data_IF_722977053323
#
_entry.id   IF_722977053323
#
_cell.length_a   1.000
_cell.length_b   1.000
_cell.length_c   1.000
_cell.angle_alpha   90.00
_cell.angle_beta   90.00
_cell.angle_gamma   90.00
#
_symmetry.space_group_name_H-M   'P 1'
#
loop_
_entity.id
_entity.type
_entity.pdbx_description
1 polymer ?
#
# COMPACT_ATOMS: atom_id res chain seq x y z
N UNK A 1 4.68 -23.88 2.71
CA UNK A 1 5.29 -22.55 3.56
C UNK A 1 4.47 -21.65 3.07
N UNK A 2 3.23 -20.57 3.88
CA UNK A 2 2.74 -19.90 3.48
C UNK A 2 3.84 -18.37 2.87
N UNK A 3 3.64 -18.19 1.88
CA UNK A 3 4.59 -16.85 0.76
C UNK A 3 4.07 -15.50 2.12
N UNK A 4 2.96 -15.25 2.53
CA UNK A 4 2.67 -14.17 3.23
C UNK A 4 3.99 -14.17 4.53
N UNK A 5 4.18 -15.62 5.43
CA UNK A 5 4.98 -15.56 6.40
C UNK A 5 6.37 -15.47 6.03
N UNK A 6 6.64 -16.16 4.66
CA UNK A 6 8.16 -15.00 4.46
C UNK A 6 8.32 -13.88 4.18
N UNK A 7 7.07 -12.90 5.40
CA UNK A 7 7.51 -11.41 5.45
C UNK A 7 7.79 -10.82 6.59
N UNK A 8 7.47 -12.03 7.20
CA UNK A 8 7.88 -11.69 8.88
C UNK A 8 9.03 -12.90 9.46
N UNK A 9 10.24 -11.70 10.11
CA UNK A 9 11.30 -12.00 10.53
C UNK A 9 11.11 -12.81 12.15
N UNK A 10 12.02 -13.90 12.20
CA UNK A 10 11.94 -14.28 13.46
C UNK A 10 12.36 -13.80 14.33
N UNK A 11 11.01 -13.15 15.82
CA UNK A 11 10.69 -12.82 16.94
C UNK A 11 10.99 -13.14 18.09
N UNK A 12 10.96 -14.71 17.93
CA UNK A 12 10.63 -15.49 18.38
C UNK A 12 9.85 -16.88 19.17
N UNK A 13 10.64 -17.72 20.00
CA UNK A 13 9.24 -18.95 19.90
C UNK A 13 7.80 -18.50 20.47
N UNK A 14 6.95 -19.19 19.68
CA UNK A 14 4.88 -18.41 19.83
C UNK A 14 4.59 -17.45 19.29
N UNK A 15 5.53 -16.35 18.96
CA UNK A 15 5.34 -15.35 18.43
C UNK A 15 5.16 -15.48 16.71
N UNK A 16 5.37 -16.13 15.73
CA UNK A 16 4.96 -16.26 14.31
C UNK A 16 3.59 -16.92 14.23
N UNK A 17 3.18 -17.07 13.71
CA UNK A 17 1.84 -17.86 14.10
C UNK A 17 2.22 -18.92 12.14
N UNK A 18 1.68 -20.39 13.03
CA UNK A 18 1.81 -21.45 11.98
C UNK A 18 1.23 -21.59 10.87
N UNK A 19 -0.10 -21.13 11.02
CA UNK A 19 -1.24 -20.87 9.77
C UNK A 19 -1.98 -19.61 9.66
N UNK A 20 -2.00 -18.80 8.38
CA UNK A 20 -2.74 -17.74 8.30
C UNK A 20 -4.40 -17.86 8.73
N UNK A 21 -5.00 -17.38 9.90
CA UNK A 21 -6.21 -17.18 10.42
C UNK A 21 -7.00 -15.84 9.69
N UNK A 22 -8.24 -16.59 9.14
CA UNK A 22 -8.99 -15.46 8.34
C UNK A 22 -9.57 -14.76 9.50
N UNK A 23 -9.96 -15.13 10.79
CA UNK A 23 -10.41 -14.00 11.46
C UNK A 23 -9.86 -13.43 12.30
N UNK A 24 -8.33 -13.29 12.43
CA UNK A 24 -7.57 -12.26 13.12
C UNK A 24 -6.86 -11.17 11.84
N UNK A 25 -6.61 -11.63 10.47
CA UNK A 25 -6.25 -10.80 9.57
C UNK A 25 -7.42 -9.93 8.76
N UNK A 26 -7.43 -8.72 9.21
CA UNK A 26 -8.13 -7.66 8.59
C UNK A 26 -7.70 -6.95 7.61
N UNK A 27 -8.03 -6.07 6.30
CA UNK A 27 -7.20 -5.08 5.74
C UNK A 27 -7.54 -4.30 7.12
N UNK A 28 -6.39 -3.22 6.95
CA UNK A 28 -5.83 -2.13 7.79
C UNK A 28 -6.32 -0.72 7.12
N UNK A 29 -5.62 -0.18 5.62
CA UNK A 29 -5.55 0.32 5.10
C UNK A 29 -5.72 -0.38 3.09
N UNK A 30 -6.37 0.50 2.43
CA UNK A 30 -5.82 0.33 0.75
C UNK A 30 -5.34 1.82 0.20
N UNK A 31 -4.13 1.93 0.07
CA UNK A 31 -3.90 2.47 -1.02
C UNK A 31 -4.20 2.77 -2.53
N UNK A 32 -4.49 3.60 -3.21
CA UNK A 32 -5.00 4.05 -4.34
C UNK A 32 -4.21 5.06 -5.21
N UNK A 33 -4.07 4.74 -6.19
CA UNK A 33 -3.32 5.99 -7.45
C UNK A 33 -4.50 5.69 -8.45
N UNK A 34 -4.03 6.91 -9.41
CA UNK A 34 -4.78 7.04 -10.58
C UNK A 34 -4.65 5.89 -11.61
N UNK A 35 -6.15 5.78 -12.13
CA UNK A 35 -5.53 4.93 -13.37
C UNK A 35 -4.42 5.10 -14.07
N UNK A 36 -3.77 3.68 -14.72
CA UNK A 36 -2.48 3.59 -15.17
C UNK A 36 -1.34 4.31 -14.35
N UNK A 37 -1.02 4.65 -13.57
CA UNK A 37 0.11 4.16 -12.35
C UNK A 37 0.91 3.09 -11.50
N UNK A 38 0.41 2.13 -12.54
CA UNK A 38 0.77 0.63 -11.58
C UNK A 38 2.23 0.66 -11.37
N UNK A 39 3.08 1.07 -12.16
CA UNK A 39 4.36 1.19 -11.58
C UNK A 39 4.61 2.11 -10.56
N UNK A 40 3.94 3.04 -10.32
CA UNK A 40 4.17 3.98 -8.75
C UNK A 40 3.46 2.69 -7.67
N UNK A 41 2.69 2.14 -7.71
CA UNK A 41 1.52 1.16 -7.04
C UNK A 41 2.87 0.19 -6.73
N UNK A 42 3.81 -0.17 -7.65
CA UNK A 42 4.94 -1.47 -7.29
C UNK A 42 6.02 -0.61 -6.56
N UNK A 43 6.56 0.30 -7.00
CA UNK A 43 7.70 1.17 -6.31
C UNK A 43 7.34 1.59 -5.09
N UNK A 44 5.88 1.60 -4.51
CA UNK A 44 5.54 1.88 -3.51
C UNK A 44 5.56 1.08 -2.02
N UNK A 45 5.07 -0.61 -3.10
CA UNK A 45 4.96 -1.49 -2.09
C UNK A 45 6.10 -2.17 -2.08
N UNK A 46 7.12 -2.10 -2.86
CA UNK A 46 8.42 -2.31 -2.79
C UNK A 46 9.51 -1.42 -1.62
N UNK A 47 8.62 -0.27 -1.27
CA UNK A 47 9.76 0.35 -0.04
C UNK A 47 8.99 0.27 0.83
N UNK A 48 7.28 0.19 1.32
CA UNK A 48 6.97 -0.33 2.34
C UNK A 48 7.35 -1.74 2.94
N UNK A 49 8.06 -2.85 1.67
CA UNK A 49 8.47 -3.95 2.45
C UNK A 49 9.75 -3.80 2.94
N UNK A 50 10.41 -3.24 2.01
CA UNK A 50 12.19 -2.46 2.36
C UNK A 50 12.03 -1.65 3.89
N UNK A 51 11.12 -0.90 4.03
CA UNK A 51 11.37 -0.86 5.24
C UNK A 51 10.30 -1.03 6.86
N UNK A 52 9.39 -2.49 6.46
CA UNK A 52 9.23 -3.08 7.68
C UNK A 52 10.71 -3.92 7.81
N UNK A 53 10.87 -4.39 6.48
CA UNK A 53 11.99 -5.39 7.18
C UNK A 53 13.25 -4.92 7.90
N UNK A 54 13.56 -3.43 7.71
CA UNK A 54 14.22 -2.89 8.47
C UNK A 54 14.19 -2.31 10.00
N UNK A 55 12.71 -2.03 10.33
CA UNK A 55 12.08 -2.13 11.17
C UNK A 55 12.08 -3.00 12.53
N UNK A 56 12.59 -4.52 11.75
CA UNK A 56 12.71 -5.56 12.28
C UNK A 56 13.56 -6.47 12.24
N UNK A 57 14.65 -5.70 11.64
CA UNK A 57 16.08 -6.54 12.17
C UNK A 57 17.42 -5.08 12.06
N UNK A 58 17.04 -3.78 11.97
CA UNK A 58 17.84 -2.55 12.01
C UNK A 58 17.31 -1.70 13.52
N UNK A 59 17.01 -2.58 14.35
CA UNK A 59 16.64 -1.53 15.71
C UNK A 59 17.56 -1.48 16.96
N UNK A 60 18.36 -0.30 16.86
CA UNK A 60 19.02 0.03 18.00
C UNK A 60 18.47 0.82 19.05
N UNK A 61 17.32 1.10 19.45
CA UNK A 61 16.32 1.48 21.14
C UNK A 61 16.98 1.26 21.88
N UNK A 62 17.61 1.63 22.95
CA UNK A 62 18.30 1.49 23.86
C UNK A 62 16.33 1.04 25.11
N UNK A 63 15.06 1.52 24.73
CA UNK A 63 14.30 0.94 25.54
C UNK A 63 13.72 -0.56 24.88
N UNK A 64 13.82 -1.02 23.54
CA UNK A 64 14.06 -2.40 23.38
C UNK A 64 14.71 -2.98 23.86
N UNK A 65 16.29 -2.75 24.28
CA UNK A 65 16.97 -3.65 24.36
C UNK A 65 17.15 -3.90 26.15
N UNK A 66 16.69 -2.80 26.63
CA UNK A 66 16.04 -2.89 28.29
C UNK A 66 15.49 -3.82 28.80
N UNK A 67 14.41 -4.14 27.20
CA UNK A 67 13.59 -5.50 27.55
C UNK A 67 13.39 -6.99 27.75
N UNK A 68 12.91 -8.08 28.81
CA UNK A 68 13.51 -9.13 27.92
C UNK A 68 13.07 -9.85 27.20
N UNK A 69 13.79 -10.62 26.10
CA UNK A 69 13.70 -10.91 24.90
C UNK A 69 11.90 -11.38 24.30
N UNK A 70 11.42 -12.18 25.44
CA UNK A 70 9.82 -12.13 25.08
C UNK A 70 8.88 -10.71 24.81
N UNK A 71 9.23 -9.97 25.64
CA UNK A 71 8.43 -8.53 26.10
C UNK A 71 8.75 -8.04 24.30
N UNK A 72 9.86 -7.68 24.20
CA UNK A 72 11.28 -7.02 23.35
C UNK A 72 10.16 -7.91 21.60
N UNK A 73 9.88 -9.14 21.70
CA UNK A 73 9.66 -9.84 20.51
C UNK A 73 8.41 -9.79 20.27
N UNK A 74 7.38 -9.44 21.44
CA UNK A 74 6.21 -8.65 21.07
C UNK A 74 6.43 -7.55 20.68
N UNK A 75 7.05 -6.77 21.27
CA UNK A 75 6.94 -4.87 20.84
C UNK A 75 7.42 -5.08 19.35
N UNK A 76 8.53 -5.73 19.10
CA UNK A 76 9.07 -5.82 17.40
C UNK A 76 7.71 -6.49 16.38
N UNK A 77 7.10 -7.26 17.02
CA UNK A 77 6.05 -7.69 15.96
C UNK A 77 4.71 -6.50 15.39
N UNK A 78 4.21 -5.54 17.04
CA UNK A 78 3.28 -4.59 16.75
C UNK A 78 4.37 -3.33 15.76
N UNK A 79 3.99 -3.89 15.05
CA UNK A 79 4.50 -2.78 13.56
C UNK A 79 2.99 -1.90 12.79
N UNK A 80 2.19 -2.38 13.80
CA UNK A 80 0.78 -1.12 13.27
C UNK A 80 1.50 0.22 12.96
N UNK A 81 2.01 0.76 14.28
CA UNK A 81 2.32 2.26 13.99
C UNK A 81 3.17 2.45 12.91
N UNK A 82 4.46 1.63 13.10
CA UNK A 82 5.47 1.74 11.78
C UNK A 82 4.55 1.64 10.59
N UNK A 83 4.22 1.05 10.23
CA UNK A 83 3.72 0.83 8.67
C UNK A 83 2.70 2.35 8.47
N UNK A 84 2.22 2.60 9.29
CA UNK A 84 1.57 3.56 9.26
C UNK A 84 2.46 4.90 8.70
N UNK A 85 3.67 4.86 10.05
CA UNK A 85 4.72 6.29 9.43
C UNK A 85 5.21 5.98 8.31
N UNK A 86 5.66 4.81 8.35
CA UNK A 86 6.33 4.43 6.61
C UNK A 86 5.37 4.96 5.01
N UNK A 87 4.29 4.05 5.46
CA UNK A 87 3.22 5.23 4.49
C UNK A 87 3.41 6.71 4.22
N UNK A 88 2.83 7.34 5.25
CA UNK A 88 3.14 8.69 5.08
C UNK A 88 4.79 9.04 4.40
N UNK A 89 5.73 8.26 4.98
CA UNK A 89 7.16 8.84 4.54
C UNK A 89 7.21 8.28 3.10
N UNK A 90 6.85 7.39 2.53
CA UNK A 90 6.99 6.70 1.28
C UNK A 90 6.01 7.80 0.34
N UNK A 91 4.46 7.67 0.70
CA UNK A 91 4.11 8.97 0.22
C UNK A 91 4.62 10.28 -0.13
N UNK A 92 5.51 10.68 0.99
CA UNK A 92 6.03 11.83 0.80
C UNK A 92 7.60 12.03 -0.24
N UNK A 93 7.46 10.86 -0.65
CA UNK A 93 8.04 11.06 -1.83
C UNK A 93 9.69 10.53 -1.21
N UNK A 94 9.75 10.05 -0.01
CA UNK A 94 11.36 9.45 0.74
C UNK A 94 11.69 7.69 0.09
N UNK A 95 13.15 7.61 0.24
CA UNK A 95 13.52 6.28 -0.11
C UNK A 95 14.65 7.21 -1.53
N UNK A 96 15.00 6.34 -1.94
CA UNK A 96 16.38 6.51 -3.22
C UNK A 96 15.07 5.65 -4.34
N UNK A 97 15.04 6.52 -5.62
CA UNK A 97 14.22 5.62 -7.14
C UNK A 97 12.60 5.45 -6.27
N UNK A 98 12.27 6.10 -5.47
CA UNK A 98 10.72 5.88 -4.98
C UNK A 98 10.19 6.77 -6.11
N UNK A 99 9.20 6.32 -6.90
CA UNK A 99 8.35 6.90 -8.38
C UNK A 99 7.25 7.26 -8.01
N UNK A 100 7.07 7.82 -6.61
CA UNK A 100 5.89 8.66 -6.19
C UNK A 100 6.61 10.08 -6.61
N UNK A 101 7.32 10.79 -6.91
CA UNK A 101 8.29 11.43 -7.25
C UNK A 101 7.97 11.55 -8.60
N UNK A 102 7.50 12.25 -9.14
CA UNK A 102 7.54 12.75 -10.58
C UNK A 102 7.99 13.57 -11.41
N UNK A 103 9.00 13.08 -11.75
CA UNK A 103 10.40 13.93 -12.23
C UNK A 103 9.76 14.38 -14.05
N UNK A 104 9.20 15.47 -14.29
CA UNK A 104 8.08 16.10 -15.56
C UNK A 104 8.89 15.19 -16.88
N UNK A 105 10.35 15.03 -16.71
CA UNK A 105 10.44 14.27 -18.01
C UNK A 105 10.28 12.80 -18.56
N UNK A 106 9.96 12.29 -17.76
CA UNK A 106 8.53 10.71 -17.88
C UNK A 106 7.52 11.08 -18.80
N UNK A 107 7.62 11.25 -19.93
CA UNK A 107 6.96 10.17 -20.83
C UNK A 107 6.62 9.16 -20.80
N UNK A 108 5.04 8.81 -20.81
CA UNK A 108 5.07 7.34 -20.04
C UNK A 108 5.36 6.59 -20.90
N UNK A 109 6.68 5.84 -20.54
CA UNK A 109 6.63 4.74 -21.20
C UNK A 109 5.45 3.58 -20.07
N UNK A 110 4.21 4.25 -21.23
CA UNK A 110 3.59 2.80 -20.99
C UNK A 110 4.16 1.15 -20.86
N UNK A 111 4.20 0.76 -20.18
CA UNK A 111 5.02 -0.55 -20.18
C UNK A 111 3.37 -1.38 -20.51
N UNK A 112 3.66 -1.30 -21.92
CA UNK A 112 2.70 -2.30 -22.36
C UNK A 112 1.95 -3.50 -21.43
N UNK A 113 0.88 -3.29 -21.33
CA UNK A 113 -0.19 -4.52 -20.36
C UNK A 113 0.06 -5.82 -20.51
N UNK A 114 1.03 -6.60 -20.21
CA UNK A 114 1.48 -7.94 -20.11
C UNK A 114 0.50 -8.23 -19.77
N UNK A 115 -0.03 -9.37 -20.37
CA UNK A 115 -1.31 -10.36 -20.14
C UNK A 115 -0.21 -11.27 -19.55
N UNK A 116 -0.25 -12.41 -18.27
CA UNK A 116 0.32 -13.41 -18.33
C UNK A 116 -0.87 -14.62 -18.16
N UNK A 117 -0.76 -14.99 -19.62
CA UNK A 117 -1.26 -16.85 -19.80
C UNK A 117 -0.37 -17.43 -20.27
N UNK A 118 -0.94 -18.84 -18.93
CA UNK A 118 0.29 -20.21 -19.21
C UNK A 118 1.74 -20.07 -19.08
N UNK A 119 2.47 -18.68 -18.16
CA UNK A 119 3.59 -18.14 -17.68
C UNK A 119 4.64 -17.80 -19.34
N UNK A 120 3.91 -17.50 -20.34
CA UNK A 120 4.24 -16.50 -21.84
C UNK A 120 3.63 -15.24 -21.78
N UNK A 121 5.12 -14.44 -21.94
CA UNK A 121 4.23 -13.17 -22.25
C UNK A 121 3.72 -12.81 -23.35
N UNK A 122 2.59 -12.00 -23.52
CA UNK A 122 2.20 -11.54 -24.85
C UNK A 122 2.06 -10.31 -25.00
N UNK A 123 2.41 -9.82 -26.15
CA UNK A 123 2.53 -8.09 -26.21
C UNK A 123 0.63 -7.99 -26.85
N UNK A 124 -0.30 -7.24 -26.08
CA UNK A 124 -1.46 -7.00 -26.35
C UNK A 124 -1.05 -5.97 -27.85
N UNK A 125 -1.73 -5.97 -28.95
CA UNK A 125 -1.61 -4.91 -29.71
C UNK A 125 -2.89 -4.62 -29.99
N UNK A 126 -3.20 -3.65 -29.40
CA UNK A 126 -4.60 -2.64 -29.71
C UNK A 126 -4.42 -2.15 -31.10
N UNK A 127 -5.02 -2.88 -31.62
CA UNK A 127 -5.39 -2.92 -33.23
C UNK A 127 -6.44 -3.36 -33.58
N UNK A 128 -7.76 -2.83 -33.89
CA UNK A 128 -8.91 -3.13 -34.51
C UNK A 128 -10.53 -2.34 -33.45
N UNK A 129 -10.61 -1.25 -34.09
CA UNK A 129 -12.29 -1.02 -33.91
C UNK A 129 -11.94 0.27 -33.01
N UNK A 130 -12.03 1.44 -34.34
CA UNK A 130 -13.20 2.62 -33.92
C UNK A 130 -14.88 2.37 -33.20
N UNK A 131 -15.26 3.39 -32.96
CA UNK A 131 -15.81 4.39 -32.88
C UNK A 131 -16.96 5.14 -31.60
N UNK A 132 -16.71 7.11 -31.98
CA UNK A 132 -17.41 7.56 -30.65
C UNK A 132 -18.59 7.37 -30.19
N UNK A 133 -19.56 7.53 -29.08
CA UNK A 133 -20.41 8.31 -29.28
C UNK A 133 -19.76 9.61 -27.41
N UNK A 134 -20.30 10.87 -28.18
CA UNK A 134 -20.41 11.82 -26.92
C UNK A 134 -21.86 11.92 -26.23
N UNK A 135 -22.44 12.12 -25.15
CA UNK A 135 -23.01 12.88 -24.72
C UNK A 135 -22.75 13.96 -23.41
N UNK A 136 -23.13 15.13 -23.33
CA UNK A 136 -23.03 16.34 -22.77
C UNK A 136 -23.94 16.04 -20.49
N UNK A 137 -22.66 16.21 -20.34
CA UNK A 137 -23.47 17.34 -19.17
C UNK A 137 -22.15 18.47 -18.19
N UNK A 138 -22.29 19.61 -18.14
CA UNK A 138 -21.60 19.92 -17.19
C UNK A 138 -21.98 19.99 -15.90
N UNK A 139 -20.73 19.70 -14.77
CA UNK A 139 -20.83 20.29 -13.80
C UNK A 139 -19.30 21.31 -13.41
N UNK A 140 -19.79 22.42 -13.14
CA UNK A 140 -18.94 23.68 -12.73
C UNK A 140 -18.38 24.01 -11.14
N UNK A 141 -17.12 23.53 -10.97
CA UNK A 141 -16.78 24.81 -9.37
C UNK A 141 -15.58 25.26 -9.52
N UNK A 142 -15.33 26.47 -10.03
CA UNK A 142 -14.06 27.28 -9.73
C UNK A 142 -13.29 26.69 -8.67
N UNK A 143 -12.23 26.72 -8.75
CA UNK A 143 -11.03 27.68 -9.00
C UNK A 143 -10.10 27.88 -7.68
N UNK A 144 -8.48 28.07 -7.99
CA UNK A 144 -7.75 28.19 -6.92
C UNK A 144 -7.18 26.87 -6.22
N UNK A 145 -6.32 26.30 -7.11
CA UNK A 145 -4.71 26.09 -6.40
C UNK A 145 -4.25 25.05 -7.14
N UNK A 146 -3.10 25.34 -7.81
CA UNK A 146 -2.76 24.29 -8.86
C UNK A 146 -2.82 22.94 -9.56
N UNK A 147 -3.71 22.61 -10.56
CA UNK A 147 -3.47 21.37 -10.58
C UNK A 147 -2.73 21.49 -11.59
N UNK A 148 -1.48 20.77 -12.09
CA UNK A 148 -0.50 20.64 -13.19
C UNK A 148 -0.49 19.27 -13.88
N UNK A 149 -1.65 19.02 -15.04
CA UNK A 149 -1.82 17.68 -15.45
C UNK A 149 -3.02 16.74 -14.33
N UNK A 150 -3.33 15.63 -15.21
CA UNK A 150 -4.02 14.58 -14.12
C UNK A 150 -3.13 13.98 -13.31
N UNK A 151 -3.33 14.48 -11.67
CA UNK A 151 -2.80 13.19 -10.54
C UNK A 151 -1.68 13.96 -10.42
N UNK A 152 -1.19 15.09 -10.65
CA UNK A 152 0.44 15.20 -10.23
C UNK A 152 -0.50 16.64 -8.82
N UNK A 153 0.79 16.59 -8.00
CA UNK A 153 0.41 17.65 -7.10
C UNK A 153 1.74 18.15 -6.83
N UNK A 154 1.99 19.79 -6.85
CA UNK A 154 3.60 20.35 -6.73
C UNK A 154 2.99 20.45 -5.09
N UNK A 155 4.54 19.95 -4.09
CA UNK A 155 4.44 20.03 -3.10
C UNK A 155 5.94 20.25 -2.48
N UNK A 156 6.43 22.14 -1.73
CA UNK A 156 7.13 22.63 -1.20
C UNK A 156 7.78 21.79 -0.34
N UNK A 157 8.96 21.17 -0.19
CA UNK A 157 9.38 20.00 1.01
C UNK A 157 10.62 20.93 1.51
N UNK A 158 10.22 21.65 2.98
CA UNK A 158 11.32 21.84 3.75
C UNK A 158 12.33 21.08 4.31
N UNK A 159 13.81 20.88 3.92
CA UNK A 159 14.24 19.49 4.87
C UNK A 159 14.67 20.09 6.12
N UNK A 160 14.37 19.02 6.66
CA UNK A 160 14.68 19.04 8.04
C UNK A 160 16.00 19.32 8.80
N UNK A 161 16.15 20.38 9.43
CA UNK A 161 17.12 20.75 10.18
C UNK A 161 17.20 22.56 9.54
N UNK A 162 16.62 22.62 8.80
CA UNK A 162 17.28 24.59 8.48
C UNK A 162 15.73 25.18 8.96
N UNK A 163 16.32 25.88 10.44
CA UNK A 163 15.08 26.99 10.88
C UNK A 163 15.55 28.48 9.90
N UNK A 164 15.75 28.49 8.45
CA UNK A 164 15.49 29.56 7.71
C UNK A 164 14.93 29.30 6.70
N UNK A 165 14.28 30.77 6.72
CA UNK A 165 13.33 31.08 5.76
C UNK A 165 13.87 31.02 4.49
N UNK A 166 14.16 29.69 4.19
CA UNK A 166 14.95 29.28 2.52
C UNK A 166 13.73 28.73 1.80
N UNK A 167 13.63 29.11 0.59
CA UNK A 167 12.41 28.46 -0.46
C UNK A 167 13.39 27.03 -0.73
N UNK A 168 11.81 25.95 -0.12
CA UNK A 168 11.94 24.54 -0.34
C UNK A 168 12.17 23.89 -1.54
N UNK A 169 12.43 22.69 -1.15
CA UNK A 169 12.95 22.61 -3.20
C UNK A 169 11.26 21.63 -3.35
N UNK A 170 11.19 22.27 -4.77
CA UNK A 170 9.93 22.36 -5.16
C UNK A 170 9.79 20.75 -5.98
N UNK A 171 8.91 19.81 -5.11
CA UNK A 171 8.88 18.40 -5.44
C UNK A 171 7.65 18.18 -6.72
N UNK A 172 7.51 17.27 -7.15
CA UNK A 172 5.85 17.03 -7.83
C UNK A 172 5.77 15.69 -7.47
N UNK A 173 4.21 15.13 -6.99
CA UNK A 173 4.27 14.03 -6.18
C UNK A 173 3.17 13.32 -6.92
N UNK A 174 2.87 12.14 -6.94
CA UNK A 174 1.53 11.58 -7.64
C UNK A 174 0.45 11.83 -6.14
N UNK A 175 -0.24 11.81 -7.08
CA UNK A 175 -1.79 11.95 -5.86
C UNK A 175 -2.06 10.39 -5.63
N UNK A 176 -2.45 10.19 -4.03
CA UNK A 176 -2.51 8.99 -3.36
C UNK A 176 -4.07 8.98 -2.69
N UNK A 177 -4.93 8.04 -2.94
CA UNK A 177 -6.05 8.15 -2.06
C UNK A 177 -5.29 6.41 -0.97
N UNK A 178 -5.88 7.06 0.16
CA UNK A 178 -5.44 6.07 1.63
C UNK A 178 -7.17 5.89 1.81
N UNK A 179 -7.70 4.41 1.82
CA UNK A 179 -8.78 4.31 2.39
C UNK A 179 -9.06 3.57 3.96
N UNK A 180 -8.90 3.89 4.84
CA UNK A 180 -8.71 2.84 6.16
C UNK A 180 -9.98 2.34 6.59
N UNK A 181 -9.73 1.06 6.98
CA UNK A 181 -11.06 0.36 8.02
C UNK A 181 -11.04 1.36 9.45
N UNK A 182 -9.96 1.65 9.97
CA UNK A 182 -10.82 3.00 11.10
C UNK A 182 -9.65 4.21 10.98
N UNK A 183 -10.53 4.91 11.42
CA UNK A 183 -10.00 6.80 11.27
C UNK A 183 -8.61 7.01 12.17
N UNK A 184 -8.84 6.27 13.25
CA UNK A 184 -7.74 6.36 14.50
C UNK A 184 -6.47 5.53 13.74
N UNK A 185 -6.30 5.00 12.81
CA UNK A 185 -4.93 4.65 12.73
C UNK A 185 -4.13 5.52 11.50
N UNK A 186 -4.96 6.63 10.89
CA UNK A 186 -4.46 7.66 10.17
C UNK A 186 -3.32 8.90 11.14
N UNK A 187 -4.00 8.89 12.94
CA UNK A 187 -2.70 9.23 13.56
C UNK A 187 -1.44 8.83 13.96
N UNK A 188 -1.50 7.63 13.78
CA UNK A 188 0.29 6.62 13.93
C UNK A 188 1.17 7.90 13.26
N UNK A 189 0.75 8.78 12.11
CA UNK A 189 2.01 9.40 11.38
C UNK A 189 1.53 10.90 11.93
N UNK A 190 2.51 11.40 12.46
CA UNK A 190 2.48 12.88 12.88
C UNK A 190 2.45 13.76 11.21
N UNK A 191 2.65 14.18 10.45
CA UNK A 191 2.27 14.48 9.13
C UNK A 191 1.98 13.31 8.06
N UNK A 192 0.98 14.06 7.04
CA UNK A 192 0.89 13.80 6.11
C UNK A 192 1.54 14.75 5.01
N UNK A 193 1.56 14.52 3.79
CA UNK A 193 2.02 15.28 2.20
C UNK A 193 0.48 15.36 1.78
N UNK A 194 0.13 16.70 1.02
CA UNK A 194 -0.71 17.10 0.63
C UNK A 194 -1.59 16.72 -0.22
N UNK A 195 -0.39 15.53 -0.74
CA UNK A 195 -0.51 14.64 -2.28
C UNK A 195 -1.40 13.67 -1.53
N UNK A 196 -2.07 13.28 -0.43
CA UNK A 196 -2.58 12.12 0.41
C UNK A 196 -4.26 12.54 0.27
N UNK A 197 -5.08 11.90 -0.28
CA UNK A 197 -6.10 12.23 0.60
C UNK A 197 -6.61 10.52 1.08
N UNK A 198 -7.67 11.20 2.42
CA UNK A 198 -7.65 10.21 3.31
C UNK A 198 -9.53 9.74 3.52
N UNK A 199 -9.72 8.24 2.79
CA UNK A 199 -11.42 8.28 3.14
C UNK A 199 -11.32 6.72 3.84
N UNK A 200 -12.88 7.32 4.82
CA UNK A 200 -13.06 6.06 6.01
C UNK A 200 -13.78 5.35 4.82
N UNK A 201 -13.43 4.05 5.20
CA UNK A 201 -14.11 2.79 4.78
C UNK A 201 -13.36 2.23 3.62
N UNK A 202 -13.56 0.54 3.45
CA UNK A 202 -12.75 0.27 2.47
C UNK A 202 -13.53 0.19 1.52
N UNK A 203 -13.09 0.09 0.31
CA UNK A 203 -13.54 0.06 -1.47
C UNK A 203 -13.95 -1.58 -1.54
N UNK A 204 -15.57 -1.68 -2.03
CA UNK A 204 -16.40 -2.92 -2.23
C UNK A 204 -15.27 -3.95 -2.67
N UNK A 205 -14.75 -3.60 -3.56
CA UNK A 205 -13.76 -4.58 -4.28
C UNK A 205 -12.65 -5.76 -3.67
N UNK A 206 -12.48 -4.84 -2.11
CA UNK A 206 -11.90 -5.62 -1.48
C UNK A 206 -12.60 -6.06 -0.32
N UNK A 207 -14.09 -6.04 0.23
CA UNK A 207 -15.40 -6.22 0.70
C UNK A 207 -15.53 -8.01 0.04
N UNK A 208 -15.78 -7.78 -1.39
CA UNK A 208 -16.47 -8.43 -2.34
C UNK A 208 -15.53 -9.69 -2.34
N UNK A 209 -13.96 -9.60 -2.27
CA UNK A 209 -12.97 -10.87 -2.23
C UNK A 209 -13.07 -11.39 -0.67
N UNK A 210 -13.54 -10.73 0.38
CA UNK A 210 -13.76 -11.53 1.23
C UNK A 210 -14.67 -12.24 1.53
N UNK A 211 -16.01 -11.92 0.79
CA UNK A 211 -17.14 -12.43 0.80
C UNK A 211 -16.61 -14.26 0.02
N UNK A 212 -16.05 -13.75 -1.46
CA UNK A 212 -15.81 -15.25 -2.29
C UNK A 212 -14.92 -16.23 -1.31
N UNK A 213 -13.89 -16.01 -0.56
CA UNK A 213 -12.92 -16.37 0.15
C UNK A 213 -13.81 -16.99 1.04
N UNK A 214 -15.31 -16.88 2.04
CA UNK A 214 -15.97 -17.35 2.80
C UNK A 214 -17.00 -18.53 2.24
N UNK A 215 -17.11 -18.52 0.97
CA UNK A 215 -18.37 -19.22 0.36
C UNK A 215 -17.46 -20.51 -0.36
N UNK A 216 -15.93 -20.24 -0.48
CA UNK A 216 -14.71 -21.71 -0.85
C UNK A 216 -15.28 -22.36 0.22
N UNK A 217 -14.81 -21.83 1.39
CA UNK A 217 -14.93 -22.70 3.15
C UNK A 217 -16.20 -23.43 3.82
N UNK A 218 -16.87 -22.71 3.24
CA UNK A 218 -18.22 -22.98 3.10
C UNK A 218 -18.21 -24.42 2.26
N UNK A 219 -18.34 -24.74 1.23
CA UNK A 219 -18.35 -25.61 0.49
C UNK A 219 -17.07 -26.32 0.47
N UNK A 220 -15.79 -26.32 0.97
CA UNK A 220 -15.01 -27.31 1.22
C UNK A 220 -15.22 -27.86 2.62
N UNK A 221 -15.71 -26.85 3.70
CA UNK A 221 -16.21 -27.92 4.94
C UNK A 221 -17.84 -28.87 4.69
N UNK A 222 -18.24 -28.83 3.27
CA UNK A 222 -19.47 -29.59 3.17
C UNK A 222 -18.82 -31.12 2.20
N UNK A 223 -17.57 -30.94 2.28
CA UNK A 223 -17.17 -31.93 1.21
C UNK A 223 -16.30 -32.86 1.79
N UNK A 224 -15.67 -32.69 2.95
CA UNK A 224 -15.62 -33.44 4.17
C UNK A 224 -16.05 -34.85 4.26
N UNK A 225 -16.01 -35.72 3.73
CA UNK A 225 -16.44 -37.51 3.75
C UNK A 225 -16.42 -37.87 5.03
N UNK A 226 -17.29 -38.27 5.84
CA UNK A 226 -17.66 -38.70 7.23
C UNK A 226 -16.94 -40.36 6.97
N UNK A 227 -15.26 -40.40 7.01
CA UNK A 227 -15.16 -41.79 7.50
C UNK A 227 -13.54 -41.97 8.51
N UNK A 228 -13.93 -42.03 9.56
CA UNK A 228 -13.09 -42.53 10.74
C UNK A 228 -14.40 -43.33 11.86
N UNK A 229 -15.07 -44.13 11.43
CA UNK A 229 -15.50 -44.84 12.80
C UNK A 229 -15.22 -46.69 12.15
N UNK A 230 -14.14 -47.06 12.41
CA UNK A 230 -14.22 -49.18 12.37
C UNK A 230 -12.55 -48.82 12.15
N UNK A 231 -11.90 -49.74 12.86
CA UNK A 231 -11.87 -50.83 13.55
C UNK A 231 -11.48 -50.20 14.97
#
# INVERSE_FOLDING_TARGET
SNKAFRQLAYTGKKLIPAKLRKDYWRPMAVLEFAPGQGAVGRSVFHKLRELKQRHQLEWDDPALLAMTRRARGEALNDQRGNSVADMAAVLAGIGKGNRVRYDGDQEDKVQPEYFYRRGRRFLVNKKGGQQQEETTAAVAVNKEKGVVKEGVVEVVVKKDGDAAEGEGEKIWLHQATVYWANEQDKFYAEQWTENVTHVIGLPEKVKKGKKAAVEEEAEAAAEAPEAAKAE
#
